data_IF_978408448534
#
_entry.id   IF_978408448534
#
_cell.length_a   1.000
_cell.length_b   1.000
_cell.length_c   1.000
_cell.angle_alpha   90.00
_cell.angle_beta   90.00
_cell.angle_gamma   90.00
#
_symmetry.space_group_name_H-M   'P 1'
#
loop_
_entity.id
_entity.type
_entity.pdbx_description
1 polymer ?
#
# COMPACT_ATOMS: atom_id res chain seq x y z
N UNK A 1 24.54 -5.00 21.09
CA UNK A 1 24.76 -5.25 19.68
C UNK A 1 23.46 -5.16 18.82
N UNK A 2 23.25 -4.65 17.92
CA UNK A 2 22.04 -4.13 17.40
C UNK A 2 21.35 -4.86 16.21
N UNK A 3 20.55 -5.80 16.34
CA UNK A 3 20.02 -6.40 14.76
C UNK A 3 19.03 -5.61 14.40
N UNK A 4 18.69 -4.99 13.53
CA UNK A 4 18.43 -3.97 12.74
C UNK A 4 16.68 -4.49 12.87
N UNK A 5 15.96 -3.79 13.21
CA UNK A 5 14.45 -3.52 13.32
C UNK A 5 14.05 -2.79 12.41
N UNK A 6 14.11 -3.03 10.73
CA UNK A 6 12.93 -2.30 10.08
C UNK A 6 12.73 -3.44 8.53
N UNK A 7 11.95 -4.03 8.77
CA UNK A 7 11.04 -4.89 7.51
C UNK A 7 9.85 -4.93 7.33
N UNK A 8 9.22 -3.91 6.82
CA UNK A 8 8.13 -3.69 6.76
C UNK A 8 7.94 -4.45 5.15
N UNK A 9 6.92 -5.66 5.29
CA UNK A 9 6.74 -6.10 3.99
C UNK A 9 7.57 -7.33 3.86
N UNK A 10 7.10 -8.78 3.88
CA UNK A 10 7.53 -9.72 3.76
C UNK A 10 7.38 -9.84 2.32
N UNK A 11 8.61 -9.91 1.35
CA UNK A 11 9.01 -10.97 0.32
C UNK A 11 10.36 -11.33 0.36
N UNK A 12 10.46 -12.53 0.49
CA UNK A 12 11.35 -13.66 0.80
C UNK A 12 12.16 -13.36 -1.11
N UNK A 13 13.49 -12.61 -0.62
CA UNK A 13 14.55 -13.00 -1.68
C UNK A 13 15.11 -14.21 -1.75
N UNK A 14 14.83 -15.36 -1.96
CA UNK A 14 15.72 -16.07 -2.91
C UNK A 14 15.33 -16.48 -3.58
N UNK A 15 16.22 -16.15 -5.05
CA UNK A 15 16.26 -16.80 -6.28
C UNK A 15 17.45 -16.12 -7.16
N UNK A 16 18.60 -17.02 -6.71
CA UNK A 16 19.47 -17.20 -7.41
C UNK A 16 19.23 -17.14 -8.74
N UNK A 17 19.75 -16.93 -10.25
CA UNK A 17 19.46 -17.17 -11.66
C UNK A 17 20.17 -18.49 -11.82
N UNK A 18 18.98 -19.12 -12.09
CA UNK A 18 19.05 -20.51 -12.75
C UNK A 18 17.77 -21.41 -12.73
N UNK A 19 17.00 -21.04 -13.19
CA UNK A 19 15.99 -22.23 -14.22
C UNK A 19 14.57 -21.69 -14.55
N UNK A 20 14.41 -20.71 -16.42
CA UNK A 20 13.77 -20.57 -16.58
C UNK A 20 13.53 -21.60 -17.83
N UNK A 21 12.98 -22.78 -17.37
CA UNK A 21 12.53 -23.81 -17.94
C UNK A 21 11.33 -24.71 -17.10
N UNK A 22 10.06 -24.41 -17.09
CA UNK A 22 8.57 -25.03 -16.87
C UNK A 22 7.95 -24.05 -16.19
N UNK A 23 6.65 -22.82 -16.92
CA UNK A 23 6.05 -22.92 -16.70
C UNK A 23 4.88 -23.24 -17.41
N UNK A 24 4.53 -24.49 -16.92
CA UNK A 24 3.24 -25.08 -17.06
C UNK A 24 1.35 -24.52 -16.62
N UNK A 25 1.26 -23.40 -17.94
CA UNK A 25 0.35 -22.82 -16.70
C UNK A 25 -0.95 -23.65 -16.40
N UNK A 26 -1.16 -23.57 -15.37
CA UNK A 26 -2.36 -23.78 -15.08
C UNK A 26 -3.88 -23.91 -14.87
N UNK A 27 -4.54 -23.56 -16.13
CA UNK A 27 -5.63 -23.22 -16.69
C UNK A 27 -6.48 -23.34 -15.47
N UNK A 28 -7.15 -22.90 -14.59
CA UNK A 28 -8.21 -23.08 -13.84
C UNK A 28 -8.71 -21.86 -13.45
N UNK A 29 -10.32 -21.89 -14.23
CA UNK A 29 -11.35 -20.77 -14.20
C UNK A 29 -11.00 -19.50 -13.67
N UNK A 30 -10.57 -18.65 -15.13
CA UNK A 30 -11.07 -17.34 -15.20
C UNK A 30 -12.08 -17.09 -16.06
N UNK A 31 -13.12 -16.40 -15.74
CA UNK A 31 -14.40 -16.26 -16.70
C UNK A 31 -13.54 -15.70 -18.21
N UNK A 32 -13.39 -16.35 -19.09
CA UNK A 32 -11.75 -15.86 -20.18
C UNK A 32 -12.63 -15.17 -21.03
N UNK A 33 -13.57 -14.16 -21.28
CA UNK A 33 -14.79 -13.08 -21.77
C UNK A 33 -14.20 -11.92 -21.48
N UNK A 34 -13.58 -11.58 -20.10
CA UNK A 34 -13.62 -10.08 -19.93
C UNK A 34 -12.34 -10.17 -20.12
N UNK A 35 -11.79 -8.82 -20.99
CA UNK A 35 -10.52 -8.28 -21.15
C UNK A 35 -9.86 -7.93 -19.78
N UNK A 36 -8.89 -8.28 -19.38
CA UNK A 36 -7.71 -8.38 -18.21
C UNK A 36 -7.89 -6.69 -17.50
N UNK A 37 -8.30 -6.33 -16.10
CA UNK A 37 -8.15 -5.13 -16.08
C UNK A 37 -7.14 -4.26 -15.73
N UNK A 38 -7.10 -3.07 -16.16
CA UNK A 38 -6.81 -2.26 -16.20
C UNK A 38 -5.86 -1.35 -14.97
N UNK A 39 -4.76 -1.90 -14.11
CA UNK A 39 -4.60 -1.40 -13.37
C UNK A 39 -2.78 -0.07 -13.39
N UNK A 40 -3.79 1.10 -13.28
CA UNK A 40 -2.39 2.03 -13.46
C UNK A 40 -1.77 1.82 -11.08
N UNK A 41 -0.38 1.47 -11.33
CA UNK A 41 0.02 0.89 -10.08
C UNK A 41 0.66 2.46 -9.76
N UNK A 42 0.61 3.16 -8.21
CA UNK A 42 0.92 4.47 -7.83
C UNK A 42 2.10 4.07 -7.17
N UNK A 43 3.05 3.95 -7.70
CA UNK A 43 4.94 4.02 -7.00
C UNK A 43 5.04 5.04 -5.67
N UNK A 44 4.87 5.17 -4.32
CA UNK A 44 4.81 5.69 -3.55
C UNK A 44 6.49 6.16 -3.48
N UNK A 45 6.56 7.67 -2.80
CA UNK A 45 7.95 7.92 -3.30
C UNK A 45 8.63 7.34 -2.03
N UNK A 46 8.33 7.02 -0.83
CA UNK A 46 8.89 6.09 0.19
C UNK A 46 9.18 4.62 -0.68
N UNK A 47 8.46 3.97 -1.41
CA UNK A 47 8.58 2.43 -1.63
C UNK A 47 9.37 2.99 -2.88
N UNK A 48 9.78 3.99 -3.55
CA UNK A 48 10.50 3.65 -5.20
C UNK A 48 11.62 4.49 -4.81
N UNK A 49 12.28 4.73 -3.26
CA UNK A 49 13.29 5.68 -3.24
C UNK A 49 14.05 4.72 -2.48
N UNK A 50 12.99 4.46 -1.31
CA UNK A 50 13.45 3.29 -0.04
C UNK A 50 13.34 1.59 0.03
N UNK A 51 12.44 1.03 -0.59
CA UNK A 51 12.20 -0.02 -0.81
C UNK A 51 11.41 -0.55 -2.46
N UNK A 52 12.00 -0.39 -3.50
CA UNK A 52 11.75 -0.90 -4.68
C UNK A 52 11.61 -2.06 -4.49
N UNK A 53 12.03 -2.84 -4.49
CA UNK A 53 11.64 -4.31 -4.07
C UNK A 53 9.57 -4.60 -3.64
N UNK A 54 9.62 -3.63 -2.59
CA UNK A 54 7.64 -3.85 -1.87
C UNK A 54 7.26 -3.65 -3.56
N UNK A 55 7.54 -2.20 -4.02
CA UNK A 55 7.03 -1.97 -5.94
C UNK A 55 6.91 -3.06 -6.66
N UNK A 56 7.86 -3.95 -6.86
CA UNK A 56 7.72 -4.93 -7.79
C UNK A 56 7.44 -6.23 -7.51
N UNK A 57 7.42 -6.50 -5.92
CA UNK A 57 6.26 -7.53 -5.67
C UNK A 57 4.97 -7.02 -5.86
N UNK A 58 4.10 -6.01 -5.49
CA UNK A 58 2.81 -5.94 -5.92
C UNK A 58 2.31 -5.52 -7.05
N UNK A 59 3.35 -5.32 -7.77
CA UNK A 59 2.97 -5.40 -9.20
C UNK A 59 3.17 -6.65 -9.49
N UNK A 60 3.86 -7.64 -9.20
CA UNK A 60 4.05 -9.37 -9.20
C UNK A 60 2.58 -9.67 -8.79
N UNK A 61 2.27 -9.75 -7.64
CA UNK A 61 1.16 -9.87 -6.88
C UNK A 61 -0.06 -9.65 -7.54
N UNK A 62 -0.39 -8.33 -8.51
CA UNK A 62 -1.57 -7.66 -9.25
C UNK A 62 -1.37 -8.41 -10.78
N UNK A 63 -0.40 -8.81 -11.51
CA UNK A 63 -0.41 -9.61 -12.47
C UNK A 63 -0.53 -11.05 -12.44
N UNK A 64 0.23 -11.81 -11.25
CA UNK A 64 -0.41 -13.34 -10.96
C UNK A 64 -2.00 -13.36 -10.51
N UNK A 65 -2.92 -12.29 -9.95
CA UNK A 65 -3.88 -11.69 -10.20
C UNK A 65 -4.97 -11.62 -11.42
N UNK A 66 -4.11 -11.65 -12.80
CA UNK A 66 -5.19 -11.27 -13.49
C UNK A 66 -4.96 -9.94 -14.18
N UNK A 67 -4.21 -9.15 -13.47
CA UNK A 67 -4.30 -7.83 -13.56
C UNK A 67 -2.93 -7.16 -15.14
N UNK A 68 -3.60 -6.52 -15.87
CA UNK A 68 -2.48 -5.44 -16.41
C UNK A 68 -2.20 -4.06 -15.80
N UNK A 69 -0.95 -4.44 -15.15
CA UNK A 69 -0.41 -3.28 -14.71
C UNK A 69 0.72 -2.13 -15.65
N UNK A 70 -0.06 -1.03 -15.12
CA UNK A 70 0.79 0.07 -15.93
C UNK A 70 1.54 0.55 -14.66
N UNK A 71 2.95 1.50 -14.73
CA UNK A 71 3.41 2.52 -14.01
C UNK A 71 3.66 3.34 -14.50
N UNK A 72 2.87 4.86 -14.67
CA UNK A 72 2.79 5.97 -15.44
C UNK A 72 4.04 6.62 -14.94
N UNK A 73 4.60 6.84 -15.88
CA UNK A 73 6.23 7.91 -15.94
C UNK A 73 6.04 8.92 -15.26
N UNK A 74 4.49 9.83 -16.03
CA UNK A 74 4.46 11.04 -15.20
C UNK A 74 3.66 11.20 -13.85
N UNK A 75 3.53 10.09 -13.32
CA UNK A 75 3.19 9.92 -11.58
C UNK A 75 4.29 11.26 -10.92
N UNK A 76 3.74 11.60 -9.74
CA UNK A 76 4.10 12.40 -9.00
C UNK A 76 3.95 11.82 -7.45
N UNK A 77 4.68 12.40 -6.49
CA UNK A 77 4.21 12.30 -5.03
C UNK A 77 2.62 12.21 -4.77
N UNK A 78 1.76 11.76 -3.86
CA UNK A 78 0.80 12.11 -3.76
C UNK A 78 0.33 13.45 -3.12
N UNK A 79 1.37 14.31 -3.31
CA UNK A 79 1.09 15.60 -2.17
C UNK A 79 0.75 15.53 -0.85
N UNK A 80 0.39 14.45 -0.17
CA UNK A 80 0.51 14.22 1.12
C UNK A 80 1.07 15.20 1.98
N UNK A 81 2.61 15.20 1.91
CA UNK A 81 3.33 16.37 2.55
C UNK A 81 2.70 17.84 2.81
N UNK A 82 2.46 18.45 0.95
CA UNK A 82 2.27 19.62 0.63
C UNK A 82 0.89 19.89 1.47
N UNK A 83 -0.31 18.92 1.59
CA UNK A 83 -1.39 19.09 2.35
C UNK A 83 -1.44 19.15 4.05
N UNK A 84 -0.45 18.34 4.51
CA UNK A 84 -0.56 18.22 6.42
C UNK A 84 0.58 19.05 6.02
N UNK A 85 0.76 20.29 5.36
CA UNK A 85 1.61 21.76 5.78
C UNK A 85 1.30 22.81 5.45
N UNK A 86 -0.45 22.84 5.38
CA UNK A 86 -1.61 23.71 4.70
C UNK A 86 -1.09 24.29 3.21
N UNK A 87 -0.21 24.00 2.87
CA UNK A 87 0.36 24.40 1.13
C UNK A 87 -1.15 23.89 0.13
N UNK A 88 -1.61 24.31 0.02
CA UNK A 88 -2.77 23.86 -0.64
C UNK A 88 -2.55 24.03 -2.14
N UNK A 89 -2.02 25.17 -2.41
CA UNK A 89 -1.65 25.67 -3.66
C UNK A 89 -0.98 24.36 -4.53
N UNK A 90 0.54 24.21 -4.16
CA UNK A 90 0.71 23.15 -4.14
C UNK A 90 0.51 21.40 -4.26
N UNK A 91 -0.84 21.67 -2.88
CA UNK A 91 -1.52 20.62 -3.08
C UNK A 91 -2.37 20.17 -4.35
N UNK A 92 -2.81 21.08 -4.67
CA UNK A 92 -3.52 21.63 -5.50
C UNK A 92 -3.25 20.78 -6.84
N UNK A 93 -2.17 21.66 -7.11
CA UNK A 93 -0.87 21.20 -8.32
C UNK A 93 -0.69 20.03 -8.85
N UNK A 94 -0.44 18.96 -7.91
CA UNK A 94 -0.40 17.81 -7.34
C UNK A 94 -1.46 17.04 -7.64
N UNK A 95 -2.32 17.42 -7.34
CA UNK A 95 -3.58 16.26 -7.47
C UNK A 95 -3.54 17.06 -9.09
N UNK A 96 -3.85 17.96 -9.90
CA UNK A 96 -3.83 17.85 -11.29
C UNK A 96 -3.27 17.10 -12.01
N UNK A 97 -1.56 16.70 -11.42
CA UNK A 97 -1.17 16.24 -12.35
C UNK A 97 -1.11 14.34 -12.09
N UNK A 98 -1.34 14.17 -10.60
CA UNK A 98 -1.55 12.70 -10.55
C UNK A 98 -3.22 12.17 -11.03
N UNK A 99 -4.14 13.15 -10.68
CA UNK A 99 -5.68 12.89 -11.60
C UNK A 99 -5.20 12.70 -13.32
N UNK A 100 -4.73 13.24 -13.80
CA UNK A 100 -4.39 13.43 -15.09
C UNK A 100 -3.83 12.37 -15.38
N UNK A 101 -2.50 11.84 -14.90
CA UNK A 101 -1.79 10.75 -15.10
C UNK A 101 -2.40 9.40 -15.16
N UNK A 102 -3.31 9.17 -13.96
CA UNK A 102 -4.59 7.90 -13.87
C UNK A 102 -5.66 7.90 -14.05
N UNK A 103 -6.22 8.86 -14.74
CA UNK A 103 -7.55 9.22 -15.19
C UNK A 103 -8.13 8.06 -16.20
N UNK A 104 -7.02 7.44 -16.93
CA UNK A 104 -7.56 6.38 -18.30
C UNK A 104 -7.80 5.19 -17.33
N UNK A 105 -7.09 4.55 -16.39
CA UNK A 105 -6.95 3.48 -15.83
C UNK A 105 -8.51 2.95 -15.07
N UNK A 106 -8.74 1.61 -15.35
CA UNK A 106 -9.99 1.18 -14.78
C UNK A 106 -10.05 1.19 -13.21
N UNK A 107 -8.72 0.93 -12.58
CA UNK A 107 -8.47 0.29 -11.59
C UNK A 107 -7.07 1.33 -11.03
N UNK A 108 -6.86 2.67 -10.07
CA UNK A 108 -5.63 2.61 -9.21
C UNK A 108 -5.24 2.16 -7.78
N UNK A 109 -3.77 1.50 -7.72
CA UNK A 109 -3.45 0.66 -6.96
C UNK A 109 -2.32 1.33 -6.22
N UNK A 110 -2.54 1.28 -4.68
CA UNK A 110 -1.44 2.23 -4.18
C UNK A 110 -1.21 1.17 -3.13
N UNK A 111 0.54 1.00 -2.50
CA UNK A 111 1.14 0.42 -1.96
C UNK A 111 1.05 0.99 -0.58
N UNK A 112 0.08 1.59 0.02
CA UNK A 112 0.44 2.61 0.77
C UNK A 112 -1.00 3.43 1.34
N UNK A 113 -1.74 3.04 2.68
CA UNK A 113 -2.85 3.66 3.18
C UNK A 113 -2.92 5.00 3.22
N UNK A 114 -1.65 5.76 3.59
CA UNK A 114 -1.75 7.08 3.46
C UNK A 114 -1.83 7.82 2.61
N UNK A 115 -1.31 7.20 0.81
CA UNK A 115 -1.15 8.29 -0.30
C UNK A 115 -2.49 7.66 -0.78
N UNK A 116 -3.17 6.40 -0.91
CA UNK A 116 -4.85 6.02 -0.75
C UNK A 116 -5.46 6.88 -0.17
N UNK A 117 -5.45 7.27 1.23
CA UNK A 117 -6.01 8.20 2.14
C UNK A 117 -6.06 9.65 0.96
N UNK A 118 -4.84 9.99 0.68
CA UNK A 118 -4.64 11.20 0.46
C UNK A 118 -5.91 11.49 -1.67
N UNK A 119 -5.52 10.45 -2.20
CA UNK A 119 -6.34 10.26 -3.23
C UNK A 119 -7.90 10.12 -3.19
N UNK A 120 -7.93 9.14 -1.82
CA UNK A 120 -9.85 9.10 -1.88
C UNK A 120 -10.10 9.96 -1.13
N UNK A 121 -10.04 10.97 -0.01
CA UNK A 121 -10.87 11.22 0.99
C UNK A 121 -9.95 13.17 0.90
N UNK A 122 -9.06 13.32 0.13
CA UNK A 122 -8.42 14.75 0.24
C UNK A 122 -8.46 15.47 -1.30
N UNK A 123 -8.17 15.12 -2.23
CA UNK A 123 -8.44 15.42 -3.35
C UNK A 123 -9.97 15.80 -3.78
N UNK A 124 -10.73 15.02 -3.35
CA UNK A 124 -12.12 16.06 -3.84
C UNK A 124 -12.08 17.08 -2.79
N UNK A 125 -11.94 17.03 -1.37
CA UNK A 125 -11.98 18.04 -0.67
C UNK A 125 -10.98 19.49 -1.05
N UNK A 126 -10.13 19.39 -2.03
CA UNK A 126 -9.28 20.18 -2.74
C UNK A 126 -9.56 20.84 -3.49
N UNK A 127 -10.30 20.57 -4.43
CA UNK A 127 -10.83 20.15 -5.53
C UNK A 127 -13.16 20.93 -5.14
N UNK A 128 -12.83 21.36 -4.19
CA UNK A 128 -14.76 21.47 -3.61
C UNK A 128 -15.29 22.81 -4.30
N UNK A 129 -14.30 24.01 -4.50
CA UNK A 129 -14.56 24.92 -5.48
C UNK A 129 -14.59 25.22 -6.64
N UNK A 130 -13.79 23.89 -7.34
CA UNK A 130 -13.77 23.60 -8.72
C UNK A 130 -14.27 22.48 -9.16
N UNK A 131 -15.99 22.70 -9.60
CA UNK A 131 -16.67 21.49 -9.92
C UNK A 131 -15.97 20.87 -11.13
N UNK A 132 -15.37 21.39 -12.12
CA UNK A 132 -14.46 20.48 -13.38
C UNK A 132 -13.59 19.41 -12.65
N UNK A 133 -12.65 20.01 -12.05
CA UNK A 133 -11.63 18.85 -11.09
C UNK A 133 -12.54 18.10 -10.04
N UNK A 134 -13.54 18.73 -9.23
CA UNK A 134 -14.04 17.40 -8.53
C UNK A 134 -14.69 16.80 -8.63
N UNK A 135 -15.03 16.75 -10.35
CA UNK A 135 -15.67 15.62 -10.43
C UNK A 135 -14.46 14.72 -10.87
N UNK A 136 -13.92 14.90 -11.80
CA UNK A 136 -12.11 14.27 -11.83
C UNK A 136 -11.80 13.44 -10.76
N UNK A 137 -11.45 14.45 -9.68
CA UNK A 137 -10.89 13.50 -8.29
C UNK A 137 -12.03 12.86 -7.63
N UNK A 138 -13.34 12.86 -7.77
CA UNK A 138 -14.12 12.10 -7.57
C UNK A 138 -14.24 10.41 -8.28
N UNK A 139 -14.27 10.68 -9.52
CA UNK A 139 -13.74 9.73 -10.45
C UNK A 139 -12.54 8.97 -10.09
N UNK A 140 -11.48 9.74 -9.87
CA UNK A 140 -10.39 9.00 -9.48
C UNK A 140 -10.63 8.30 -7.98
N UNK A 141 -10.88 9.13 -7.09
CA UNK A 141 -10.98 8.72 -5.66
C UNK A 141 -12.20 7.00 -5.48
N UNK A 142 -12.73 6.90 -6.57
CA UNK A 142 -14.04 5.91 -6.64
C UNK A 142 -13.28 4.38 -6.96
N UNK A 143 -11.96 4.28 -7.77
CA UNK A 143 -11.44 3.85 -8.60
C UNK A 143 -9.98 3.86 -8.02
N UNK A 144 -9.76 4.03 -6.79
CA UNK A 144 -8.44 3.99 -6.15
C UNK A 144 -8.49 3.46 -5.10
N UNK A 145 -7.59 2.36 -5.00
CA UNK A 145 -7.94 1.14 -3.54
C UNK A 145 -6.18 1.06 -3.00
N UNK A 146 -5.97 1.27 -2.11
CA UNK A 146 -4.82 0.53 -1.11
C UNK A 146 -4.70 -1.02 -1.53
N UNK A 147 -3.40 -1.35 -1.61
CA UNK A 147 -3.13 -3.00 -2.63
C UNK A 147 -3.88 -3.97 -1.61
N UNK A 148 -3.76 -4.07 -0.46
CA UNK A 148 -4.58 -5.09 0.18
C UNK A 148 -6.33 -5.40 0.04
N UNK A 149 -6.74 -4.25 0.40
CA UNK A 149 -8.15 -3.68 -0.19
C UNK A 149 -8.26 -4.28 -1.76
N UNK A 150 -7.98 -4.03 -2.55
CA UNK A 150 -7.67 -4.42 -3.83
C UNK A 150 -7.70 -5.46 -4.11
N UNK A 151 -6.50 -6.47 -3.02
CA UNK A 151 -6.62 -8.01 -3.55
C UNK A 151 -8.02 -8.67 -2.88
N UNK A 152 -8.04 -8.09 -1.61
CA UNK A 152 -8.96 -8.57 -0.51
C UNK A 152 -11.12 -8.61 -1.58
N UNK A 153 -10.88 -7.41 -1.73
CA UNK A 153 -11.59 -6.71 -1.88
C UNK A 153 -12.50 -6.61 -3.21
N UNK A 154 -11.74 -6.25 -3.94
CA UNK A 154 -11.71 -6.33 -5.70
C UNK A 154 -11.68 -7.41 -6.19
N UNK A 155 -10.34 -8.36 -5.82
CA UNK A 155 -10.48 -9.42 -6.74
C UNK A 155 -10.75 -10.95 -5.78
N UNK A 156 -11.11 -10.66 -4.86
CA UNK A 156 -11.36 -11.71 -4.05
C UNK A 156 -10.12 -12.74 -3.90
N UNK A 157 -9.04 -12.04 -3.80
CA UNK A 157 -7.71 -13.39 -3.56
C UNK A 157 -8.11 -13.72 -2.49
N UNK A 158 -8.31 -15.29 -2.30
CA UNK A 158 -8.30 -16.36 -1.20
C UNK A 158 -6.75 -16.73 -0.89
N UNK A 159 -5.81 -16.85 -1.91
CA UNK A 159 -4.62 -17.36 -1.79
C UNK A 159 -3.50 -16.46 -2.26
N UNK A 160 -2.24 -16.64 -1.79
CA UNK A 160 -1.08 -16.03 -2.13
C UNK A 160 -0.43 -17.30 -2.37
N UNK A 161 0.27 -17.86 -3.47
CA UNK A 161 1.53 -18.55 -3.92
C UNK A 161 2.73 -17.69 -3.40
N UNK A 162 2.74 -17.85 -1.86
CA UNK A 162 4.25 -17.83 -1.27
C UNK A 162 4.24 -18.50 0.09
N UNK A 163 5.53 -18.38 0.38
CA UNK A 163 5.90 -19.44 1.48
C UNK A 163 6.93 -18.31 2.43
N UNK A 164 6.62 -18.41 3.60
CA UNK A 164 7.44 -17.63 5.09
C UNK A 164 7.53 -18.51 6.05
N UNK A 165 8.13 -18.74 6.30
CA UNK A 165 8.67 -19.76 7.88
C UNK A 165 9.23 -18.71 8.98
N UNK A 166 7.91 -18.57 10.04
CA UNK A 166 8.48 -17.41 10.91
C UNK A 166 7.00 -16.84 11.61
N UNK A 167 7.06 -16.31 13.07
CA UNK A 167 5.83 -15.38 13.65
C UNK A 167 6.25 -14.18 12.89
N UNK A 168 4.78 -13.11 12.86
CA UNK A 168 4.56 -11.54 12.16
C UNK A 168 4.08 -11.06 13.31
N UNK A 169 4.09 -10.13 13.77
CA UNK A 169 3.29 -9.20 14.10
C UNK A 169 2.85 -7.73 13.02
N UNK A 170 1.33 -7.43 13.42
CA UNK A 170 1.25 -6.39 12.28
C UNK A 170 0.63 -5.41 12.79
N UNK A 171 1.09 -4.28 12.42
CA UNK A 171 0.94 -3.06 12.47
C UNK A 171 -0.35 -2.22 11.57
N UNK A 172 -1.62 -1.44 12.04
CA UNK A 172 -2.42 -0.94 11.37
C UNK A 172 -2.16 0.44 11.46
N UNK A 173 -2.08 1.27 9.99
CA UNK A 173 -1.23 2.40 9.69
C UNK A 173 -2.74 2.74 9.53
N UNK A 174 -2.75 4.25 9.88
CA UNK A 174 -3.42 5.31 10.25
C UNK A 174 -4.96 5.44 9.53
N UNK A 175 -4.13 5.65 8.20
CA UNK A 175 -4.76 5.98 7.22
C UNK A 175 -5.76 5.13 6.87
N UNK A 176 -4.87 4.18 6.78
CA UNK A 176 -5.93 2.61 6.22
C UNK A 176 -6.73 2.15 6.92
N UNK A 177 -6.41 2.35 8.27
CA UNK A 177 -8.02 1.80 9.16
C UNK A 177 -8.59 2.90 9.32
N UNK A 178 -8.56 3.96 9.73
CA UNK A 178 -9.26 5.34 9.89
C UNK A 178 -9.87 6.15 8.95
N UNK A 179 -9.39 6.22 7.64
CA UNK A 179 -9.60 6.70 6.59
C UNK A 179 -10.49 5.52 5.51
N UNK A 180 -9.89 4.31 5.38
CA UNK A 180 -10.13 3.83 4.39
C UNK A 180 -10.68 2.68 5.18
N UNK A 181 -10.57 2.22 6.50
CA UNK A 181 -11.45 1.01 6.87
C UNK A 181 -10.66 -0.57 6.55
N UNK A 182 -9.20 -0.43 6.34
CA UNK A 182 -8.61 -1.38 6.06
C UNK A 182 -8.12 -2.29 7.56
N UNK A 183 -8.72 -3.20 7.73
CA UNK A 183 -8.36 -4.16 8.92
C UNK A 183 -7.98 -5.61 8.80
N UNK A 184 -8.87 -5.92 8.53
CA UNK A 184 -8.80 -7.69 7.96
C UNK A 184 -8.31 -8.02 6.57
N UNK A 185 -8.16 -7.61 5.38
CA UNK A 185 -7.69 -7.45 4.34
C UNK A 185 -6.03 -8.00 4.34
N UNK A 186 -5.59 -7.65 5.15
CA UNK A 186 -3.81 -7.63 5.37
C UNK A 186 -3.84 -8.73 6.15
N UNK A 187 -4.40 -8.80 7.08
CA UNK A 187 -4.55 -10.13 7.96
C UNK A 187 -5.15 -11.80 7.44
N UNK A 188 -6.08 -11.38 6.23
CA UNK A 188 -6.85 -12.45 6.11
C UNK A 188 -5.29 -13.23 4.80
N UNK A 189 -5.11 -11.80 4.17
CA UNK A 189 -3.46 -12.13 2.91
C UNK A 189 -2.68 -13.01 3.59
N UNK A 190 -1.98 -12.51 5.07
CA UNK A 190 -0.76 -12.86 5.69
C UNK A 190 -1.35 -14.53 6.30
N UNK A 191 -2.88 -14.76 6.56
CA UNK A 191 -2.89 -16.12 7.02
C UNK A 191 -3.00 -16.97 5.85
N UNK A 192 -3.25 -16.37 4.37
CA UNK A 192 -3.22 -17.08 3.58
C UNK A 192 -1.52 -17.50 2.92
N UNK A 193 -0.35 -16.68 3.35
CA UNK A 193 1.11 -17.57 3.23
C UNK A 193 1.00 -18.75 3.81
N UNK A 194 1.74 -19.42 3.10
CA UNK A 194 2.54 -20.76 3.81
C UNK A 194 3.60 -20.73 4.80
N UNK A 195 3.02 -21.16 6.40
CA UNK A 195 4.29 -21.17 7.61
C UNK A 195 3.96 -19.55 7.99
N UNK A 196 3.34 -18.79 7.72
CA UNK A 196 3.46 -17.63 8.57
C UNK A 196 2.45 -17.65 9.71
N UNK A 197 2.78 -17.29 11.18
CA UNK A 197 1.52 -17.13 12.35
C UNK A 197 2.00 -15.80 12.40
N UNK A 198 0.51 -15.32 12.76
CA UNK A 198 0.08 -14.06 12.69
C UNK A 198 0.06 -14.04 14.46
N UNK A 199 0.42 -13.55 15.22
CA UNK A 199 0.90 -12.91 16.88
C UNK A 199 0.52 -11.29 16.87
N UNK A 200 -0.90 -11.44 17.01
CA UNK A 200 -1.56 -9.91 17.09
C UNK A 200 -0.54 -8.75 17.91
N UNK A 201 -0.66 -7.64 17.97
CA UNK A 201 0.15 -6.64 19.43
C UNK A 201 -1.32 -6.17 19.48
N UNK A 202 -1.06 -5.98 21.27
CA UNK A 202 -1.95 -5.47 22.10
C UNK A 202 -2.54 -4.01 21.45
N UNK A 203 -2.09 -2.88 20.74
CA UNK A 203 -1.99 -2.00 20.65
C UNK A 203 -2.01 -1.69 19.15
N UNK A 204 -2.01 -2.70 18.19
CA UNK A 204 -1.82 -2.52 16.64
C UNK A 204 -2.18 -1.35 15.91
N UNK A 205 -3.55 -0.47 16.64
CA UNK A 205 -3.98 0.62 16.07
C UNK A 205 -3.69 1.78 16.34
N UNK A 206 -2.61 1.60 17.57
CA UNK A 206 -2.09 3.22 17.87
C UNK A 206 -0.97 3.41 17.13
N UNK A 207 -0.78 4.86 16.54
CA UNK A 207 0.02 5.94 15.93
C UNK A 207 1.39 5.68 16.17
N UNK A 208 2.20 5.24 15.38
CA UNK A 208 3.27 4.60 15.35
C UNK A 208 4.26 6.04 15.28
N UNK A 209 3.42 7.50 15.67
CA UNK A 209 4.73 8.23 15.32
C UNK A 209 4.87 8.72 14.20
N UNK A 210 4.97 8.34 13.00
CA UNK A 210 6.01 8.61 11.87
C UNK A 210 4.87 10.00 11.22
N UNK A 211 3.88 9.94 11.04
CA UNK A 211 3.17 10.95 10.06
C UNK A 211 3.03 11.35 9.10
N UNK A 212 4.65 10.98 8.33
CA UNK A 212 5.35 11.73 7.34
C UNK A 212 6.04 13.22 7.25
N UNK A 213 5.32 14.32 7.74
CA UNK A 213 5.55 15.40 7.84
C UNK A 213 6.10 15.35 9.77
N UNK A 214 5.02 15.05 10.31
CA UNK A 214 4.95 14.78 11.56
C UNK A 214 6.64 14.58 12.66
N UNK A 215 6.88 13.44 11.93
CA UNK A 215 8.30 12.78 12.70
C UNK A 215 9.26 14.00 12.15
N UNK A 216 9.31 15.02 11.14
CA UNK A 216 10.02 16.28 10.79
C UNK A 216 9.72 17.41 11.92
N UNK A 217 8.48 17.62 12.13
CA UNK A 217 8.19 18.86 12.63
C UNK A 217 8.52 18.67 13.93
N UNK A 218 8.19 17.19 14.65
CA UNK A 218 7.83 17.06 16.46
C UNK A 218 9.03 15.75 16.16
N UNK A 219 9.99 15.84 16.25
CA UNK A 219 10.99 14.49 16.12
C UNK A 219 10.96 13.98 17.91
N UNK A 220 10.73 14.34 18.60
CA UNK A 220 11.14 13.93 19.92
C UNK A 220 9.39 13.43 20.40
N UNK A 221 8.65 13.96 20.24
CA UNK A 221 7.48 12.81 20.37
C UNK A 221 7.41 12.06 19.24
N UNK A 222 7.44 11.93 17.90
CA UNK A 222 7.67 10.82 17.08
C UNK A 222 8.79 9.85 17.76
N UNK A 223 9.13 10.16 17.88
CA UNK A 223 10.69 9.14 18.61
C UNK A 223 10.40 8.30 20.14
N UNK A 224 9.10 9.33 20.78
CA UNK A 224 9.08 8.42 22.13
C UNK A 224 7.79 7.47 21.37
N UNK A 225 7.03 7.86 20.18
CA UNK A 225 5.85 7.30 19.87
C UNK A 225 6.32 5.85 19.24
N UNK A 226 7.26 5.81 18.33
CA UNK A 226 8.12 4.98 17.63
C UNK A 226 8.33 3.84 18.81
N UNK A 227 9.19 4.44 19.82
CA UNK A 227 9.64 3.72 20.88
C UNK A 227 8.98 2.41 21.61
N UNK A 228 7.83 3.43 22.03
CA UNK A 228 6.60 3.21 22.47
C UNK A 228 5.74 1.45 21.60
N UNK A 229 6.26 2.19 20.40
CA UNK A 229 4.86 0.98 19.26
C UNK A 229 6.32 -0.38 19.20
N UNK A 230 7.62 0.13 19.28
CA UNK A 230 8.63 -1.30 18.53
C UNK A 230 8.89 -1.92 19.82
N UNK A 231 8.56 -1.35 21.44
CA UNK A 231 8.20 -1.79 22.54
C UNK A 231 7.07 -3.11 22.52
N UNK A 232 5.71 -2.31 22.40
CA UNK A 232 4.59 -2.99 21.83
C UNK A 232 4.76 -4.30 20.97
N UNK A 233 5.47 -4.34 19.71
CA UNK A 233 5.69 -5.25 18.91
C UNK A 233 6.89 -6.43 19.45
N UNK A 234 8.11 -6.14 20.23
CA UNK A 234 8.66 -6.56 21.20
C UNK A 234 8.32 -7.53 21.55
N UNK A 235 7.32 -7.74 22.18
CA UNK A 235 6.50 -7.91 23.12
C UNK A 235 5.96 -9.49 23.08
N UNK A 236 5.07 -9.06 21.70
CA UNK A 236 4.65 -10.56 21.14
C UNK A 236 5.09 -11.69 20.73
N UNK A 237 6.65 -11.28 20.95
CA UNK A 237 7.77 -11.83 20.05
C UNK A 237 8.33 -12.14 18.92
N UNK A 238 7.53 -11.70 18.25
CA UNK A 238 7.13 -12.04 16.68
C UNK A 238 8.82 -11.57 16.19
N UNK A 239 9.21 -12.57 15.30
CA UNK A 239 10.31 -12.66 14.35
C UNK A 239 10.32 -10.87 13.17
N UNK A 240 8.90 -10.62 12.89
CA UNK A 240 9.12 -9.94 12.03
C UNK A 240 7.68 -8.66 12.21
N UNK A 241 7.86 -7.42 12.48
CA UNK A 241 6.76 -6.60 12.23
C UNK A 241 6.59 -6.03 10.85
#
# INVERSE_FOLDING_TARGET
MGRGILQCYIVPLSTTETDVDDLSVREDNLDTNRAPATVGFFVTCVVDLLRPAVGFAAIRLLEDSGCRVTVPHTQSCCGQPAYNSGDEWTSIGIARQVIAAFEQFDYVVVPSGSCAGMIREHYPRLFAADLGWLERARRLATKTFELTQFLVDVLKVEKVDSAFTGTCTYHDSCSGLRELGIREQPRQLLSAVSGVELEEMKEADTCCGFGGLFCVKYPEISTQMVANKVDGAARTGADTL
#
